data_IF_936577065361
#
_entry.id   IF_936577065361
#
_cell.length_a   1.000
_cell.length_b   1.000
_cell.length_c   1.000
_cell.angle_alpha   90.00
_cell.angle_beta   90.00
_cell.angle_gamma   90.00
#
_symmetry.space_group_name_H-M   'P 1'
#
loop_
_entity.id
_entity.type
_entity.pdbx_description
1 polymer ?
2 polymer ?
3 non-polymer ?
4 non-polymer ?
5 non-polymer ?
6 non-polymer ?
7 non-polymer ?
8 water ?
#
# COMPACT_ATOMS: atom_id res chain seq x y z
N UNK A 1 10.38 9.94 -4.34
CA UNK A 1 11.26 8.75 -4.36
C UNK A 1 12.69 9.22 -4.75
N UNK A 2 13.66 8.89 -3.92
CA UNK A 2 15.05 9.19 -4.15
C UNK A 2 15.78 7.95 -4.63
N UNK A 3 16.48 8.08 -5.75
CA UNK A 3 17.34 7.02 -6.24
C UNK A 3 16.64 5.85 -6.90
N UNK A 4 15.41 6.05 -7.38
CA UNK A 4 14.67 5.00 -8.08
C UNK A 4 14.66 5.26 -9.58
N UNK A 5 13.61 4.85 -10.25
CA UNK A 5 13.47 5.03 -11.68
C UNK A 5 12.00 5.30 -11.97
N UNK A 6 11.71 5.71 -13.20
CA UNK A 6 10.35 5.88 -13.61
C UNK A 6 9.66 4.48 -13.57
N UNK A 7 8.51 4.39 -12.91
CA UNK A 7 7.68 3.19 -13.09
C UNK A 7 7.12 3.23 -14.52
N UNK A 8 7.46 2.24 -15.34
CA UNK A 8 6.86 2.34 -16.68
C UNK A 8 5.33 2.38 -16.63
N UNK A 9 4.72 3.25 -17.44
CA UNK A 9 3.27 3.44 -17.46
C UNK A 9 2.52 2.13 -17.49
N UNK A 10 1.65 1.93 -16.50
CA UNK A 10 0.86 0.68 -16.39
C UNK A 10 1.46 -0.38 -15.51
N UNK A 11 2.71 -0.21 -15.08
CA UNK A 11 3.33 -1.22 -14.24
C UNK A 11 3.15 -0.96 -12.75
N UNK A 12 2.55 0.17 -12.38
CA UNK A 12 2.23 0.49 -10.99
C UNK A 12 0.71 0.78 -10.92
N UNK A 13 -0.14 -0.15 -11.40
CA UNK A 13 -1.52 0.29 -11.75
C UNK A 13 -2.45 0.48 -10.52
N UNK A 14 -1.94 0.07 -9.37
CA UNK A 14 -2.61 0.27 -8.09
C UNK A 14 -2.25 1.59 -7.40
N UNK A 15 -1.31 2.33 -7.99
CA UNK A 15 -0.90 3.59 -7.37
C UNK A 15 -2.01 4.60 -7.48
N UNK A 16 -2.25 5.34 -6.42
CA UNK A 16 -3.23 6.41 -6.40
C UNK A 16 -2.53 7.74 -6.17
N UNK A 17 -3.05 8.79 -6.80
CA UNK A 17 -2.62 10.14 -6.45
C UNK A 17 -3.76 10.84 -5.73
N UNK A 18 -3.47 11.45 -4.59
CA UNK A 18 -4.46 12.22 -3.87
C UNK A 18 -4.17 13.70 -4.04
N UNK A 19 -5.24 14.44 -4.37
CA UNK A 19 -5.21 15.87 -4.64
C UNK A 19 -6.16 16.62 -3.66
N UNK A 20 -5.73 17.81 -3.21
CA UNK A 20 -6.58 18.74 -2.45
C UNK A 20 -6.56 20.09 -3.18
N UNK A 21 -7.74 20.54 -3.64
CA UNK A 21 -7.87 21.70 -4.51
C UNK A 21 -6.93 21.63 -5.71
N UNK A 22 -6.75 20.44 -6.29
CA UNK A 22 -5.90 20.26 -7.45
C UNK A 22 -4.42 20.08 -7.19
N UNK A 23 -4.01 20.28 -5.94
CA UNK A 23 -2.62 20.20 -5.53
C UNK A 23 -2.30 18.80 -5.01
N UNK A 24 -1.10 18.34 -5.31
CA UNK A 24 -0.64 17.06 -4.84
C UNK A 24 -0.62 17.01 -3.31
N UNK A 25 -1.26 16.01 -2.74
CA UNK A 25 -1.29 15.82 -1.28
C UNK A 25 -0.43 14.63 -0.86
N UNK A 26 -0.72 13.48 -1.46
CA UNK A 26 -0.20 12.19 -0.98
C UNK A 26 -0.43 11.14 -2.03
N UNK A 27 0.19 9.98 -1.81
CA UNK A 27 -0.17 8.80 -2.54
C UNK A 27 -1.18 7.95 -1.83
N UNK A 28 -1.52 6.85 -2.52
CA UNK A 28 -2.44 5.84 -1.98
C UNK A 28 -2.35 4.52 -2.74
N UNK A 29 -3.07 3.52 -2.26
CA UNK A 29 -3.07 2.21 -2.91
C UNK A 29 -4.51 1.72 -3.09
N UNK A 30 -4.86 1.40 -4.32
CA UNK A 30 -6.15 0.82 -4.61
C UNK A 30 -6.11 -0.65 -4.15
N UNK A 31 -7.07 -1.05 -3.32
CA UNK A 31 -7.23 -2.45 -2.97
C UNK A 31 -8.55 -3.10 -3.44
N UNK A 32 -9.50 -2.32 -3.93
CA UNK A 32 -10.70 -2.84 -4.56
C UNK A 32 -11.24 -1.64 -5.34
N UNK A 33 -12.36 -1.77 -6.05
CA UNK A 33 -12.83 -0.69 -6.91
C UNK A 33 -13.32 0.56 -6.18
N UNK A 34 -13.68 0.47 -4.90
CA UNK A 34 -14.04 1.68 -4.14
C UNK A 34 -13.14 2.00 -2.92
N UNK A 35 -12.12 1.21 -2.70
CA UNK A 35 -11.31 1.30 -1.53
C UNK A 35 -9.83 1.59 -1.81
N UNK A 36 -9.33 2.59 -1.09
CA UNK A 36 -7.96 3.07 -1.20
C UNK A 36 -7.35 3.14 0.19
N UNK A 37 -6.14 2.64 0.32
CA UNK A 37 -5.40 2.75 1.58
C UNK A 37 -4.34 3.86 1.42
N UNK A 38 -4.24 4.72 2.42
CA UNK A 38 -3.25 5.76 2.41
C UNK A 38 -2.72 5.93 3.88
N UNK A 39 -2.05 7.06 4.16
CA UNK A 39 -1.47 7.36 5.48
C UNK A 39 -2.35 8.41 6.20
N UNK A 40 -2.67 8.16 7.47
CA UNK A 40 -3.55 9.05 8.22
C UNK A 40 -3.03 10.48 8.20
N UNK A 41 -1.71 10.67 8.29
CA UNK A 41 -1.16 12.05 8.48
C UNK A 41 -1.42 12.93 7.29
N UNK A 42 -1.63 12.30 6.13
CA UNK A 42 -2.03 13.03 4.91
C UNK A 42 -3.23 13.92 5.12
N UNK A 43 -4.07 13.59 6.10
CA UNK A 43 -5.37 14.25 6.31
C UNK A 43 -5.44 15.13 7.55
N UNK A 44 -4.35 15.26 8.29
CA UNK A 44 -4.35 16.04 9.55
C UNK A 44 -4.83 17.50 9.40
N UNK A 45 -4.61 18.13 8.22
CA UNK A 45 -4.84 19.57 8.02
C UNK A 45 -5.99 19.88 7.06
N UNK A 46 -6.74 18.89 6.61
CA UNK A 46 -7.83 19.16 5.66
C UNK A 46 -8.95 19.99 6.31
N UNK A 47 -9.35 21.08 5.69
CA UNK A 47 -10.47 21.87 6.20
C UNK A 47 -11.78 21.41 5.59
N UNK A 48 -11.80 21.30 4.26
CA UNK A 48 -12.99 20.90 3.54
C UNK A 48 -12.80 19.61 2.71
N UNK A 49 -13.50 18.56 3.13
CA UNK A 49 -13.33 17.22 2.56
C UNK A 49 -13.76 17.11 1.12
N UNK A 50 -14.70 17.95 0.69
CA UNK A 50 -15.16 17.92 -0.71
C UNK A 50 -14.05 18.29 -1.71
N UNK A 51 -13.01 18.93 -1.23
CA UNK A 51 -11.89 19.28 -2.06
C UNK A 51 -10.90 18.10 -2.27
N UNK A 52 -11.13 16.94 -1.65
CA UNK A 52 -10.21 15.80 -1.75
C UNK A 52 -10.57 14.91 -2.94
N UNK A 53 -9.62 14.68 -3.84
CA UNK A 53 -9.85 13.88 -5.04
C UNK A 53 -8.81 12.75 -5.10
N UNK A 54 -9.25 11.54 -5.49
CA UNK A 54 -8.34 10.39 -5.75
C UNK A 54 -8.26 10.16 -7.25
N UNK A 55 -7.06 9.98 -7.78
CA UNK A 55 -6.87 9.75 -9.20
C UNK A 55 -6.15 8.41 -9.39
N UNK A 56 -6.75 7.56 -10.25
CA UNK A 56 -6.21 6.28 -10.63
C UNK A 56 -5.76 6.40 -12.07
N UNK A 57 -4.83 5.53 -12.46
CA UNK A 57 -4.32 5.46 -13.81
C UNK A 57 -3.41 6.62 -14.19
N UNK A 58 -2.89 7.32 -13.19
CA UNK A 58 -2.08 8.50 -13.44
C UNK A 58 -0.67 8.02 -13.69
N UNK A 59 0.09 8.80 -14.44
CA UNK A 59 1.47 8.44 -14.74
C UNK A 59 2.33 9.69 -14.85
N UNK A 60 2.08 10.47 -15.89
CA UNK A 60 2.80 11.72 -16.11
C UNK A 60 1.87 12.89 -15.79
N UNK A 61 2.18 13.59 -14.71
CA UNK A 61 1.31 14.69 -14.25
C UNK A 61 1.24 15.92 -15.19
N UNK A 62 2.10 15.99 -16.17
CA UNK A 62 2.07 17.12 -17.08
C UNK A 62 1.04 16.96 -18.21
N UNK A 63 0.47 15.75 -18.37
CA UNK A 63 -0.33 15.46 -19.55
C UNK A 63 -1.65 14.76 -19.17
N UNK A 64 -2.64 14.85 -20.01
CA UNK A 64 -3.84 13.98 -19.94
C UNK A 64 -3.76 12.99 -21.08
N UNK A 65 -3.78 11.68 -20.78
CA UNK A 65 -3.74 10.69 -21.86
C UNK A 65 -5.00 9.84 -21.94
N UNK A 66 -5.98 10.08 -21.08
CA UNK A 66 -7.25 9.39 -21.15
C UNK A 66 -7.36 8.15 -20.27
N UNK A 67 -6.26 7.69 -19.67
CA UNK A 67 -6.30 6.53 -18.78
C UNK A 67 -6.58 6.92 -17.33
N UNK A 68 -6.56 8.24 -17.03
CA UNK A 68 -6.78 8.73 -15.68
C UNK A 68 -8.22 8.61 -15.31
N UNK A 69 -8.49 8.32 -14.05
CA UNK A 69 -9.86 8.27 -13.53
C UNK A 69 -9.87 8.94 -12.20
N UNK A 70 -10.68 10.00 -12.09
CA UNK A 70 -10.78 10.80 -10.87
C UNK A 70 -12.06 10.51 -10.10
N UNK A 71 -11.96 10.39 -8.77
CA UNK A 71 -13.13 10.20 -7.96
C UNK A 71 -13.10 11.07 -6.73
N UNK A 72 -14.27 11.51 -6.33
CA UNK A 72 -14.44 12.09 -5.00
C UNK A 72 -14.32 11.05 -3.89
N UNK A 73 -13.92 11.54 -2.71
CA UNK A 73 -13.71 10.70 -1.57
C UNK A 73 -14.91 10.85 -0.65
N UNK A 74 -15.64 9.76 -0.44
CA UNK A 74 -16.84 9.75 0.37
C UNK A 74 -16.56 9.53 1.86
N UNK A 75 -15.42 8.91 2.18
CA UNK A 75 -15.10 8.59 3.57
C UNK A 75 -13.59 8.48 3.72
N UNK A 76 -13.06 9.12 4.78
CA UNK A 76 -11.70 8.94 5.21
C UNK A 76 -11.77 8.33 6.61
N UNK A 77 -11.29 7.10 6.75
CA UNK A 77 -11.39 6.37 8.01
C UNK A 77 -10.01 6.20 8.62
N UNK A 78 -9.90 6.59 9.87
CA UNK A 78 -8.64 6.66 10.59
C UNK A 78 -8.77 5.87 11.92
N UNK A 79 -7.76 5.08 12.28
CA UNK A 79 -7.89 4.38 13.54
C UNK A 79 -7.88 5.31 14.76
N UNK A 80 -8.66 4.94 15.77
CA UNK A 80 -8.81 5.73 17.00
C UNK A 80 -7.49 6.00 17.70
N UNK A 81 -6.54 5.10 17.50
CA UNK A 81 -5.26 5.21 18.14
C UNK A 81 -4.25 6.13 17.46
N UNK A 82 -4.56 6.62 16.26
CA UNK A 82 -3.69 7.53 15.56
C UNK A 82 -3.76 8.92 16.23
N UNK A 83 -2.60 9.53 16.46
CA UNK A 83 -2.55 10.92 16.96
C UNK A 83 -2.02 11.87 15.87
N UNK A 84 -2.79 12.90 15.52
CA UNK A 84 -2.27 13.74 14.44
C UNK A 84 -0.85 14.24 14.67
N UNK A 85 -0.06 14.26 13.60
CA UNK A 85 1.30 14.74 13.66
C UNK A 85 2.32 13.73 14.10
N UNK A 86 1.95 12.44 14.25
CA UNK A 86 2.85 11.39 14.73
C UNK A 86 2.88 10.25 13.72
N UNK A 87 3.73 9.24 13.99
CA UNK A 87 3.98 8.15 13.06
C UNK A 87 3.18 6.89 13.38
N UNK A 88 2.82 6.69 14.65
CA UNK A 88 2.19 5.43 15.02
C UNK A 88 0.77 5.33 14.48
N UNK A 89 0.40 4.17 13.97
CA UNK A 89 -0.93 3.94 13.38
C UNK A 89 -1.21 4.87 12.19
N UNK A 90 -0.17 5.12 11.39
CA UNK A 90 -0.27 6.02 10.25
C UNK A 90 -0.89 5.30 9.04
N UNK A 91 -2.19 5.14 9.11
CA UNK A 91 -2.96 4.47 8.06
C UNK A 91 -4.35 5.08 7.95
N UNK A 92 -4.89 5.08 6.74
CA UNK A 92 -6.26 5.53 6.50
C UNK A 92 -6.89 4.66 5.45
N UNK A 93 -8.19 4.45 5.55
CA UNK A 93 -8.96 3.76 4.54
C UNK A 93 -9.96 4.72 3.96
N UNK A 94 -9.89 4.88 2.64
CA UNK A 94 -10.68 5.84 1.88
C UNK A 94 -11.70 5.09 1.05
N UNK A 95 -12.95 5.52 1.19
CA UNK A 95 -14.03 5.05 0.33
C UNK A 95 -14.27 6.07 -0.78
N UNK A 96 -14.15 5.62 -2.02
CA UNK A 96 -14.45 6.47 -3.19
C UNK A 96 -15.98 6.63 -3.38
N UNK A 97 -16.37 7.76 -3.95
CA UNK A 97 -17.79 8.08 -4.12
C UNK A 97 -18.44 7.18 -5.19
N UNK A 98 -17.64 6.74 -6.14
CA UNK A 98 -18.04 5.88 -7.21
C UNK A 98 -16.86 4.94 -7.51
N UNK A 99 -17.14 3.66 -7.83
CA UNK A 99 -16.04 2.74 -8.15
C UNK A 99 -15.21 3.25 -9.31
N UNK A 100 -13.91 2.99 -9.27
CA UNK A 100 -13.10 3.10 -10.49
C UNK A 100 -13.42 1.90 -11.39
N UNK A 101 -13.16 2.04 -12.69
CA UNK A 101 -13.30 0.98 -13.68
C UNK A 101 -11.95 0.31 -13.86
N UNK A 102 -11.88 -0.97 -13.60
CA UNK A 102 -10.62 -1.67 -13.81
C UNK A 102 -10.29 -1.73 -15.29
N UNK A 103 -9.01 -1.47 -15.60
CA UNK A 103 -8.48 -1.40 -16.98
C UNK A 103 -7.08 -1.88 -16.92
N UNK A 104 -6.38 -1.94 -18.06
CA UNK A 104 -4.94 -2.23 -18.01
C UNK A 104 -4.13 -1.28 -17.14
N UNK A 105 -4.65 -0.08 -16.95
CA UNK A 105 -3.97 0.99 -16.21
C UNK A 105 -4.46 1.20 -14.78
N UNK A 106 -5.49 0.47 -14.40
CA UNK A 106 -6.10 0.63 -13.07
C UNK A 106 -6.48 -0.75 -12.57
N UNK A 107 -5.75 -1.20 -11.57
CA UNK A 107 -5.86 -2.55 -11.04
C UNK A 107 -5.58 -2.48 -9.53
N UNK A 108 -6.36 -3.19 -8.69
CA UNK A 108 -6.07 -3.16 -7.27
C UNK A 108 -4.87 -4.05 -6.87
N UNK A 109 -4.19 -3.67 -5.80
CA UNK A 109 -3.18 -4.48 -5.18
C UNK A 109 -3.90 -5.43 -4.20
N UNK A 110 -3.43 -6.66 -4.05
CA UNK A 110 -4.12 -7.57 -3.14
C UNK A 110 -3.81 -7.22 -1.67
N UNK A 111 -4.86 -7.11 -0.86
CA UNK A 111 -4.68 -6.99 0.58
C UNK A 111 -4.60 -8.44 1.08
N UNK A 112 -3.45 -8.84 1.65
CA UNK A 112 -3.28 -10.23 2.04
C UNK A 112 -4.04 -10.57 3.28
N UNK A 113 -4.32 -11.85 3.48
CA UNK A 113 -4.70 -12.32 4.84
C UNK A 113 -3.58 -12.04 5.83
N UNK A 114 -3.91 -11.83 7.09
CA UNK A 114 -2.89 -11.53 8.14
C UNK A 114 -1.82 -12.61 8.27
N UNK A 115 -2.24 -13.86 8.41
CA UNK A 115 -1.30 -14.98 8.61
C UNK A 115 -0.32 -15.06 7.46
N UNK A 116 -0.83 -15.01 6.23
CA UNK A 116 0.04 -15.04 5.06
C UNK A 116 1.07 -13.89 5.08
N UNK A 117 0.60 -12.70 5.46
CA UNK A 117 1.45 -11.55 5.49
C UNK A 117 2.52 -11.66 6.56
N UNK A 118 2.13 -12.15 7.73
CA UNK A 118 3.06 -12.28 8.86
C UNK A 118 4.04 -13.44 8.70
N UNK A 119 3.55 -14.57 8.20
CA UNK A 119 4.31 -15.79 8.09
C UNK A 119 5.14 -15.88 6.83
N UNK A 120 4.73 -15.21 5.77
CA UNK A 120 5.38 -15.40 4.47
C UNK A 120 5.86 -14.06 3.85
N UNK A 121 4.96 -13.07 3.72
CA UNK A 121 5.33 -11.82 3.02
C UNK A 121 6.36 -11.03 3.81
N UNK A 122 6.27 -11.05 5.13
CA UNK A 122 7.22 -10.35 6.01
C UNK A 122 8.68 -10.82 5.85
N UNK A 123 8.90 -11.98 5.24
CA UNK A 123 10.26 -12.49 4.98
C UNK A 123 10.65 -12.38 3.52
N UNK A 124 9.84 -11.79 2.66
CA UNK A 124 10.33 -11.43 1.34
C UNK A 124 11.24 -10.20 1.51
N UNK A 125 12.48 -10.29 1.06
CA UNK A 125 13.45 -9.26 1.40
C UNK A 125 13.12 -7.91 0.76
N UNK A 126 12.94 -7.91 -0.56
CA UNK A 126 12.78 -6.71 -1.33
C UNK A 126 11.33 -6.51 -1.73
N UNK A 127 10.91 -5.24 -1.70
CA UNK A 127 9.59 -4.81 -2.08
C UNK A 127 9.69 -3.44 -2.78
N UNK A 128 8.63 -3.07 -3.49
CA UNK A 128 8.61 -1.84 -4.30
C UNK A 128 7.82 -0.72 -3.58
N UNK A 129 8.39 0.50 -3.57
CA UNK A 129 7.72 1.71 -3.05
C UNK A 129 7.67 2.71 -4.14
N UNK A 130 6.57 3.45 -4.20
CA UNK A 130 6.32 4.30 -5.35
C UNK A 130 5.61 5.59 -5.00
N UNK A 131 5.78 6.58 -5.88
CA UNK A 131 5.07 7.87 -5.73
C UNK A 131 5.64 8.98 -6.59
N UNK A 132 4.98 10.14 -6.54
CA UNK A 132 5.38 11.35 -7.26
C UNK A 132 6.05 12.33 -6.27
N UNK A 133 6.61 11.83 -5.19
CA UNK A 133 7.24 12.68 -4.23
C UNK A 133 8.56 13.27 -4.69
N UNK A 134 9.22 13.94 -3.77
CA UNK A 134 10.51 14.58 -4.04
C UNK A 134 11.58 13.58 -4.53
N UNK A 135 12.29 14.00 -5.58
CA UNK A 135 13.37 13.20 -6.15
C UNK A 135 14.64 13.28 -5.29
N UNK A 136 14.69 14.23 -4.37
CA UNK A 136 15.79 14.40 -3.42
C UNK A 136 15.30 15.19 -2.25
N UNK A 137 16.01 15.05 -1.15
CA UNK A 137 15.73 15.85 0.03
C UNK A 137 15.83 17.35 -0.32
N UNK A 138 14.78 18.10 0.04
CA UNK A 138 14.64 19.53 -0.28
C UNK A 138 14.61 19.81 -1.79
N UNK A 139 14.12 18.85 -2.58
CA UNK A 139 14.04 18.99 -4.02
C UNK A 139 12.62 19.00 -4.54
N UNK A 140 12.51 19.18 -5.85
CA UNK A 140 11.24 19.18 -6.56
C UNK A 140 10.65 17.75 -6.63
N UNK A 141 9.34 17.68 -6.70
CA UNK A 141 8.60 16.42 -6.84
C UNK A 141 8.68 15.91 -8.28
N UNK A 142 8.38 14.64 -8.48
CA UNK A 142 8.47 14.02 -9.79
C UNK A 142 7.26 14.29 -10.66
N UNK A 143 7.48 14.48 -11.96
CA UNK A 143 6.38 14.57 -12.92
C UNK A 143 5.86 13.16 -13.35
N UNK A 144 6.77 12.21 -13.46
CA UNK A 144 6.45 10.84 -13.76
C UNK A 144 6.54 9.98 -12.49
N UNK A 145 5.62 9.05 -12.36
CA UNK A 145 5.59 8.14 -11.22
C UNK A 145 6.91 7.38 -11.12
N UNK A 147 9.44 4.55 -8.88
CA UNK A 147 9.40 3.33 -8.12
C UNK A 147 10.80 2.94 -7.66
N UNK A 148 10.89 2.31 -6.51
CA UNK A 148 12.17 1.98 -5.89
C UNK A 148 12.07 0.64 -5.22
N UNK A 149 13.07 -0.21 -5.42
CA UNK A 149 13.16 -1.50 -4.72
C UNK A 149 13.93 -1.33 -3.42
N UNK A 150 13.36 -1.72 -2.30
CA UNK A 150 13.96 -1.49 -0.98
C UNK A 150 13.93 -2.79 -0.17
N UNK A 151 14.99 -3.06 0.61
CA UNK A 151 15.02 -4.28 1.43
C UNK A 151 14.46 -4.01 2.81
N UNK A 152 13.74 -4.97 3.38
CA UNK A 152 13.06 -4.81 4.66
C UNK A 152 14.01 -5.28 5.76
N UNK A 153 13.96 -4.65 6.92
CA UNK A 153 14.75 -5.05 8.07
C UNK A 153 13.86 -5.51 9.19
N UNK A 154 14.29 -6.55 9.87
CA UNK A 154 13.69 -6.91 11.18
C UNK A 154 13.99 -5.78 12.12
N UNK A 155 13.06 -5.51 13.01
CA UNK A 155 13.09 -4.27 13.76
C UNK A 155 14.33 -4.13 14.67
N UNK A 156 14.78 -5.23 15.28
CA UNK A 156 16.01 -5.20 16.08
C UNK A 156 17.16 -4.73 15.21
N UNK A 157 17.28 -5.34 14.04
CA UNK A 157 18.35 -4.98 13.08
C UNK A 157 18.24 -3.53 12.64
N UNK A 158 17.03 -2.97 12.60
CA UNK A 158 16.88 -1.57 12.24
C UNK A 158 17.45 -0.70 13.33
N UNK A 159 17.09 -0.98 14.57
CA UNK A 159 17.54 -0.16 15.71
C UNK A 159 19.07 -0.15 15.83
N UNK A 160 19.70 -1.33 15.70
CA UNK A 160 21.17 -1.51 15.68
C UNK A 160 21.87 -0.79 14.52
N UNK A 161 21.38 -1.02 13.29
CA UNK A 161 21.97 -0.37 12.11
C UNK A 161 21.69 1.13 11.95
N UNK A 162 20.84 1.71 12.81
CA UNK A 162 20.54 3.15 12.79
C UNK A 162 21.52 3.99 13.64
N UNK A 163 21.88 5.17 13.13
CA UNK A 163 22.83 6.07 13.79
C UNK A 163 22.10 7.25 14.42
N UNK A 170 11.72 5.87 16.88
CA UNK A 170 10.91 4.94 17.69
C UNK A 170 10.03 4.00 16.84
N UNK A 171 10.44 2.75 16.70
CA UNK A 171 9.83 1.82 15.80
C UNK A 171 8.96 0.94 16.65
N UNK A 172 7.65 0.99 16.43
CA UNK A 172 6.73 0.14 17.17
C UNK A 172 6.45 -1.07 16.33
N UNK A 173 5.68 -1.98 16.93
CA UNK A 173 5.21 -3.18 16.26
C UNK A 173 4.21 -2.86 15.10
N UNK A 174 3.76 -1.60 15.01
CA UNK A 174 2.87 -1.14 13.94
C UNK A 174 3.65 -0.52 12.76
N UNK A 175 4.99 -0.65 12.76
CA UNK A 175 5.85 -0.12 11.73
C UNK A 175 6.86 -1.14 11.34
N UNK A 176 7.57 -0.85 10.24
CA UNK A 176 8.81 -1.55 9.93
C UNK A 176 9.70 -0.66 9.14
N UNK A 177 10.99 -0.99 9.19
CA UNK A 177 12.02 -0.27 8.43
C UNK A 177 12.30 -0.92 7.12
N UNK A 178 12.52 -0.10 6.11
CA UNK A 178 13.07 -0.61 4.87
C UNK A 178 13.84 0.43 4.08
N UNK A 179 14.78 -0.02 3.27
CA UNK A 179 15.63 0.87 2.50
C UNK A 179 17.13 0.73 2.86
N UNK A 180 17.81 1.87 2.91
CA UNK A 180 19.27 1.94 2.93
C UNK A 180 19.72 3.06 3.87
N UNK A 181 20.82 2.83 4.58
CA UNK A 181 21.39 3.84 5.50
C UNK A 181 22.46 4.76 4.90
N UNK A 182 22.85 4.56 3.64
CA UNK A 182 23.89 5.39 3.00
C UNK A 182 23.43 6.71 2.35
N UNK A 183 22.17 7.11 2.55
CA UNK A 183 21.62 8.31 1.93
C UNK A 183 21.37 8.32 0.43
N UNK A 184 21.33 7.14 -0.22
CA UNK A 184 21.17 7.08 -1.67
C UNK A 184 19.72 6.80 -2.19
N UNK A 185 18.91 6.14 -1.37
CA UNK A 185 17.68 5.48 -1.86
C UNK A 185 16.65 5.45 -0.75
N UNK A 186 15.51 6.10 -0.99
CA UNK A 186 14.44 6.19 0.00
C UNK A 186 13.15 6.69 -0.63
N UNK A 187 12.04 6.51 0.10
CA UNK A 187 10.82 7.24 -0.20
C UNK A 187 10.97 8.60 0.50
N UNK A 188 10.17 9.57 0.07
CA UNK A 188 10.40 10.99 0.44
C UNK A 188 9.10 11.75 0.63
N UNK A 189 9.17 12.98 1.13
CA UNK A 189 7.99 13.81 1.24
C UNK A 189 7.30 13.90 -0.16
N UNK A 190 5.98 13.76 -0.17
CA UNK A 190 5.20 13.65 -1.40
C UNK A 190 4.77 12.21 -1.72
N UNK A 191 5.50 11.23 -1.19
CA UNK A 191 5.23 9.80 -1.40
C UNK A 191 4.38 9.20 -0.30
N UNK A 192 4.21 9.89 0.83
CA UNK A 192 3.42 9.33 1.93
C UNK A 192 2.05 8.85 1.45
N UNK A 193 1.63 7.73 2.04
CA UNK A 193 0.40 7.07 1.68
C UNK A 193 0.53 6.05 0.55
N UNK A 194 1.63 6.09 -0.20
CA UNK A 194 1.83 5.15 -1.25
C UNK A 194 2.14 3.72 -0.82
N UNK A 195 2.08 2.76 -1.75
CA UNK A 195 2.31 1.35 -1.48
C UNK A 195 3.74 0.96 -1.31
N UNK A 196 3.93 0.07 -0.35
CA UNK A 196 5.08 -0.84 -0.24
C UNK A 196 4.46 -2.21 -0.61
N UNK A 197 4.81 -2.67 -1.80
CA UNK A 197 4.22 -3.81 -2.46
C UNK A 197 5.22 -4.94 -2.58
N UNK A 198 4.79 -6.15 -2.19
CA UNK A 198 5.64 -7.32 -2.09
C UNK A 198 5.14 -8.43 -3.04
N UNK A 199 6.05 -8.96 -3.84
CA UNK A 199 5.78 -9.98 -4.79
C UNK A 199 5.96 -11.34 -4.12
N UNK A 200 4.99 -12.22 -4.31
CA UNK A 200 5.10 -13.64 -3.96
C UNK A 200 4.35 -14.55 -4.94
N UNK A 201 5.13 -15.46 -5.53
CA UNK A 201 4.64 -16.46 -6.45
C UNK A 201 3.70 -15.88 -7.51
N UNK A 202 4.17 -14.81 -8.16
CA UNK A 202 3.55 -14.23 -9.35
C UNK A 202 2.47 -13.16 -9.12
N UNK A 203 2.27 -12.79 -7.86
CA UNK A 203 1.23 -11.85 -7.47
C UNK A 203 1.76 -10.86 -6.45
N UNK A 204 1.25 -9.63 -6.49
CA UNK A 204 1.69 -8.56 -5.58
C UNK A 204 0.66 -8.25 -4.51
N UNK A 205 1.19 -7.90 -3.33
CA UNK A 205 0.44 -7.66 -2.13
C UNK A 205 0.83 -6.40 -1.38
N UNK A 206 -0.15 -5.80 -0.71
CA UNK A 206 0.11 -4.67 0.15
C UNK A 206 0.68 -5.12 1.51
N UNK A 207 1.94 -4.75 1.75
CA UNK A 207 2.60 -4.93 3.05
C UNK A 207 2.93 -3.66 3.82
N UNK A 208 3.06 -2.52 3.14
CA UNK A 208 3.36 -1.30 3.86
C UNK A 208 2.76 -0.08 3.24
N UNK A 209 2.72 0.99 4.03
CA UNK A 209 2.32 2.30 3.60
C UNK A 209 3.46 3.27 3.92
N UNK A 210 3.88 4.05 2.93
CA UNK A 210 4.90 5.11 3.16
C UNK A 210 4.38 6.05 4.27
N UNK A 211 5.10 6.14 5.36
CA UNK A 211 4.65 6.97 6.46
C UNK A 211 5.49 8.24 6.45
N UNK A 212 6.10 8.59 7.55
CA UNK A 212 7.00 9.76 7.62
C UNK A 212 7.86 9.66 8.86
N UNK A 213 8.89 10.53 8.81
CA UNK A 213 9.97 10.75 9.79
C UNK A 213 10.77 11.96 9.27
N UNK A 214 11.75 12.45 10.04
CA UNK A 214 12.59 13.54 9.56
C UNK A 214 13.35 13.06 8.32
N UNK A 215 13.28 11.74 8.05
CA UNK A 215 14.17 11.04 7.09
C UNK A 215 13.73 10.85 5.63
N UNK A 216 14.28 11.72 4.77
CA UNK A 216 14.33 11.54 3.30
C UNK A 216 15.73 11.24 2.81
N UNK A 217 16.06 9.97 2.69
CA UNK A 217 17.41 9.50 2.40
C UNK A 217 18.45 10.10 3.37
N UNK A 218 18.12 10.16 4.65
CA UNK A 218 19.06 10.69 5.64
C UNK A 218 20.07 9.62 5.99
N UNK A 219 21.35 9.95 5.86
CA UNK A 219 22.45 9.02 6.14
C UNK A 219 22.29 8.52 7.57
N UNK A 220 22.46 7.21 7.77
CA UNK A 220 22.26 6.57 9.05
C UNK A 220 20.84 6.17 9.39
N UNK A 221 19.88 6.44 8.50
CA UNK A 221 18.44 6.19 8.76
C UNK A 221 17.78 5.37 7.64
N UNK A 222 16.76 4.62 8.04
CA UNK A 222 15.98 3.81 7.11
C UNK A 222 14.61 4.46 6.94
N UNK A 223 13.95 4.19 5.83
CA UNK A 223 12.54 4.55 5.67
C UNK A 223 11.67 3.82 6.66
N UNK A 224 10.63 4.51 7.14
CA UNK A 224 9.66 3.90 8.04
C UNK A 224 8.30 3.72 7.34
N UNK A 225 7.75 2.52 7.49
CA UNK A 225 6.51 2.10 6.79
C UNK A 225 5.50 1.59 7.81
N UNK A 226 4.23 1.89 7.60
CA UNK A 226 3.18 1.36 8.45
C UNK A 226 3.05 -0.12 8.13
N UNK A 227 3.06 -0.96 9.16
CA UNK A 227 3.03 -2.41 8.98
C UNK A 227 1.57 -2.85 8.78
N UNK A 228 1.20 -3.00 7.52
CA UNK A 228 -0.20 -3.25 7.12
C UNK A 228 -0.83 -4.53 7.71
N UNK A 229 -0.02 -5.55 7.91
CA UNK A 229 -0.48 -6.79 8.58
C UNK A 229 -1.20 -6.58 9.93
N UNK A 230 -0.84 -5.52 10.65
CA UNK A 230 -1.52 -5.24 11.91
C UNK A 230 -2.94 -4.72 11.73
N UNK A 231 -3.29 -4.30 10.50
CA UNK A 231 -4.55 -3.64 10.21
C UNK A 231 -5.48 -4.40 9.30
N UNK A 232 -5.10 -5.61 8.91
CA UNK A 232 -5.93 -6.37 7.94
C UNK A 232 -7.37 -6.57 8.42
N UNK A 233 -7.50 -7.07 9.64
CA UNK A 233 -8.83 -7.34 10.22
C UNK A 233 -9.64 -6.06 10.36
N UNK A 234 -8.97 -4.99 10.80
CA UNK A 234 -9.59 -3.66 10.95
C UNK A 234 -10.11 -3.14 9.59
N UNK A 235 -9.33 -3.32 8.54
CA UNK A 235 -9.69 -2.89 7.20
C UNK A 235 -10.83 -3.73 6.66
N UNK A 236 -10.76 -5.05 6.86
CA UNK A 236 -11.79 -5.94 6.34
C UNK A 236 -13.15 -5.66 6.94
N UNK A 237 -13.15 -5.37 8.22
CA UNK A 237 -14.37 -5.06 8.91
C UNK A 237 -14.98 -3.77 8.38
N UNK A 238 -14.15 -2.75 8.25
CA UNK A 238 -14.64 -1.48 7.71
C UNK A 238 -15.19 -1.64 6.29
N UNK A 239 -14.52 -2.43 5.46
CA UNK A 239 -14.99 -2.60 4.10
C UNK A 239 -16.32 -3.29 3.99
N UNK A 240 -16.71 -4.04 5.02
CA UNK A 240 -18.06 -4.67 5.08
C UNK A 240 -19.12 -3.76 5.73
N UNK A 241 -18.75 -2.54 6.12
CA UNK A 241 -19.64 -1.66 6.89
C UNK A 241 -20.31 -0.71 5.95
N UNK A 242 -21.49 -0.23 6.32
CA UNK A 242 -22.15 0.86 5.57
C UNK A 242 -21.46 2.20 5.82
N UNK A 243 -21.39 3.05 4.78
CA UNK A 243 -20.89 4.42 4.96
C UNK A 243 -21.74 5.23 5.95
N UNK A 244 -21.11 6.21 6.61
CA UNK A 244 -21.71 7.08 7.63
C UNK A 244 -21.69 8.50 7.10
N UNK A 245 -22.72 9.32 7.42
CA UNK A 245 -22.61 10.74 7.07
C UNK A 245 -21.39 11.37 7.67
N UNK A 246 -20.84 12.37 6.95
CA UNK A 246 -19.63 13.08 7.37
C UNK A 246 -18.39 12.30 6.87
N UNK A 247 -17.51 12.97 6.16
CA UNK A 247 -16.43 12.32 5.48
C UNK A 247 -15.47 11.65 6.45
N UNK A 248 -14.92 12.40 7.40
CA UNK A 248 -14.00 11.81 8.39
C UNK A 248 -14.68 10.90 9.39
N UNK A 249 -14.18 9.68 9.56
CA UNK A 249 -14.64 8.75 10.59
C UNK A 249 -13.46 8.18 11.37
N UNK A 250 -13.51 8.30 12.67
CA UNK A 250 -12.53 7.64 13.50
C UNK A 250 -13.18 6.33 13.96
N UNK A 251 -12.51 5.23 13.67
CA UNK A 251 -13.00 3.89 13.97
C UNK A 251 -12.09 3.26 15.01
N UNK A 252 -12.67 2.58 16.01
CA UNK A 252 -11.89 1.92 17.02
C UNK A 252 -10.83 1.01 16.44
N UNK A 253 -9.64 1.07 17.01
CA UNK A 253 -8.61 0.10 16.74
C UNK A 253 -8.16 -0.43 18.11
N UNK A 254 -7.99 -1.74 18.28
CA UNK A 254 -8.17 -2.77 17.26
C UNK A 254 -9.62 -3.00 16.84
N UNK B 1 2.23 -31.01 5.80
CA UNK B 1 2.26 -29.59 5.31
C UNK B 1 1.57 -28.61 6.30
N UNK B 2 2.35 -27.66 6.81
CA UNK B 2 1.91 -26.68 7.81
C UNK B 2 2.12 -25.29 7.21
N UNK B 3 1.18 -24.41 7.49
CA UNK B 3 1.15 -23.10 6.84
C UNK B 3 2.38 -22.22 7.15
N UNK B 4 2.88 -22.29 8.38
CA UNK B 4 4.05 -21.52 8.79
C UNK B 4 5.34 -21.92 8.02
N UNK B 5 5.43 -23.17 7.56
CA UNK B 5 6.57 -23.62 6.76
C UNK B 5 6.30 -23.60 5.25
N UNK B 6 7.06 -22.78 4.52
CA UNK B 6 7.02 -22.72 3.05
C UNK B 6 5.60 -22.35 2.50
N UNK B 7 4.84 -21.64 3.34
CA UNK B 7 3.44 -21.27 3.10
C UNK B 7 2.49 -22.49 2.93
N UNK B 8 2.87 -23.64 3.51
CA UNK B 8 2.07 -24.88 3.39
C UNK B 8 2.04 -25.47 1.98
N UNK B 9 2.98 -25.03 1.12
CA UNK B 9 2.97 -25.27 -0.34
C UNK B 9 1.97 -24.37 -1.13
N UNK B 10 1.17 -23.56 -0.43
CA UNK B 10 0.08 -22.81 -1.08
C UNK B 10 0.66 -21.63 -1.89
N UNK B 11 0.09 -21.38 -3.04
CA UNK B 11 0.46 -20.19 -3.83
C UNK B 11 0.04 -18.90 -3.09
N UNK B 12 -1.12 -18.93 -2.43
CA UNK B 12 -1.67 -17.75 -1.74
C UNK B 12 -1.92 -18.07 -0.26
N UNK B 13 -3.16 -18.24 0.16
CA UNK B 13 -3.47 -18.29 1.57
C UNK B 13 -3.57 -19.71 2.04
N UNK B 14 -3.39 -19.91 3.34
CA UNK B 14 -3.17 -21.26 3.93
C UNK B 14 -3.83 -21.33 5.26
N UNK B 15 -4.66 -22.35 5.48
CA UNK B 15 -5.25 -22.66 6.81
C UNK B 15 -4.85 -24.04 7.31
N UNK B 16 -4.37 -24.11 8.56
CA UNK B 16 -4.14 -25.38 9.27
C UNK B 16 -5.47 -25.89 9.82
N UNK B 17 -5.66 -27.21 9.80
CA UNK B 17 -6.91 -27.85 10.22
C UNK B 17 -6.69 -28.97 11.24
N UNK B 18 -7.80 -29.49 11.75
CA UNK B 18 -7.83 -30.67 12.63
C UNK B 18 -7.15 -31.90 11.97
N UNK B 19 -5.97 -32.26 12.50
CA UNK B 19 -5.19 -33.40 12.02
C UNK B 19 -3.90 -32.93 11.39
N UNK B 20 -3.38 -33.73 10.46
CA UNK B 20 -2.29 -33.29 9.59
C UNK B 20 -2.93 -32.71 8.30
N UNK B 21 -3.98 -31.90 8.46
CA UNK B 21 -4.73 -31.34 7.33
C UNK B 21 -4.38 -29.88 7.08
N UNK B 22 -4.43 -29.46 5.82
CA UNK B 22 -4.10 -28.11 5.42
C UNK B 22 -5.06 -27.78 4.26
N UNK B 23 -5.58 -26.54 4.21
CA UNK B 23 -6.39 -26.10 3.08
C UNK B 23 -5.81 -24.80 2.53
N UNK B 24 -5.48 -24.79 1.25
CA UNK B 24 -5.04 -23.57 0.59
C UNK B 24 -6.25 -22.83 0.12
N UNK B 25 -6.14 -21.50 0.01
CA UNK B 25 -7.22 -20.67 -0.49
C UNK B 25 -6.63 -19.60 -1.42
N UNK B 26 -7.51 -19.00 -2.21
CA UNK B 26 -7.17 -17.99 -3.18
C UNK B 26 -8.04 -16.75 -2.91
N UNK B 27 -7.47 -15.57 -3.18
CA UNK B 27 -8.17 -14.29 -3.09
C UNK B 27 -9.36 -14.31 -4.06
N UNK B 28 -10.30 -13.42 -3.81
CA UNK B 28 -11.38 -13.17 -4.72
C UNK B 28 -10.80 -12.87 -6.11
N UNK B 29 -11.51 -13.30 -7.17
CA UNK B 29 -11.02 -13.16 -8.50
C UNK B 29 -10.00 -14.22 -8.92
N UNK B 30 -9.82 -15.24 -8.07
CA UNK B 30 -8.98 -16.41 -8.37
C UNK B 30 -9.76 -17.66 -7.91
N UNK B 31 -9.46 -18.82 -8.49
CA UNK B 31 -9.93 -20.13 -7.97
C UNK B 31 -8.75 -21.09 -7.82
N UNK B 32 -8.91 -22.01 -6.90
CA UNK B 32 -7.92 -23.00 -6.54
C UNK B 32 -7.95 -24.12 -7.56
N UNK B 33 -6.81 -24.52 -8.06
CA UNK B 33 -6.76 -25.64 -9.00
C UNK B 33 -6.83 -27.01 -8.23
N UNK B 34 -6.97 -28.08 -8.99
CA UNK B 34 -7.05 -29.44 -8.42
C UNK B 34 -5.78 -29.91 -7.75
N UNK B 35 -4.62 -29.28 -8.01
CA UNK B 35 -3.44 -29.54 -7.22
C UNK B 35 -3.62 -29.13 -5.76
N UNK B 36 -4.66 -28.37 -5.43
CA UNK B 36 -4.91 -27.95 -4.07
C UNK B 36 -4.07 -26.79 -3.57
N UNK B 37 -3.21 -26.24 -4.43
CA UNK B 37 -2.22 -25.19 -4.06
C UNK B 37 -2.20 -23.96 -4.97
N UNK B 38 -2.46 -24.13 -6.26
CA UNK B 38 -2.32 -23.07 -7.25
C UNK B 38 -3.61 -22.26 -7.35
N UNK B 39 -3.45 -20.97 -7.67
CA UNK B 39 -4.56 -20.07 -7.89
C UNK B 39 -4.49 -19.56 -9.30
N UNK B 40 -5.61 -19.59 -10.02
CA UNK B 40 -5.69 -19.06 -11.36
C UNK B 40 -6.77 -17.96 -11.39
N UNK B 41 -6.52 -16.87 -12.12
CA UNK B 41 -7.55 -15.82 -12.26
C UNK B 41 -8.88 -16.25 -12.88
N UNK B 42 -9.96 -15.72 -12.36
CA UNK B 42 -11.29 -15.95 -12.85
C UNK B 42 -11.92 -14.70 -13.44
N UNK B 43 -11.22 -13.57 -13.37
CA UNK B 43 -11.69 -12.31 -13.91
C UNK B 43 -10.57 -11.67 -14.71
N UNK B 44 -10.93 -10.62 -15.44
CA UNK B 44 -10.00 -9.98 -16.32
C UNK B 44 -8.89 -9.23 -15.58
N UNK B 45 -9.22 -8.62 -14.44
CA UNK B 45 -8.26 -7.76 -13.72
C UNK B 45 -8.17 -8.19 -12.29
N UNK B 46 -7.61 -9.38 -12.06
CA UNK B 46 -7.43 -9.83 -10.69
C UNK B 46 -6.43 -8.96 -9.98
N UNK B 47 -6.55 -8.88 -8.66
CA UNK B 47 -5.65 -8.04 -7.88
C UNK B 47 -4.23 -8.53 -8.01
N UNK B 48 -3.28 -7.60 -7.96
CA UNK B 48 -1.89 -7.98 -7.81
C UNK B 48 -1.21 -8.49 -9.04
N UNK B 49 -1.87 -8.34 -10.20
CA UNK B 49 -1.32 -8.74 -11.49
C UNK B 49 -1.25 -7.51 -12.37
N UNK B 50 -0.20 -7.41 -13.17
CA UNK B 50 0.06 -6.23 -14.03
C UNK B 50 -0.29 -6.55 -15.46
N UNK B 51 -1.44 -6.08 -15.93
CA UNK B 51 -1.92 -6.55 -17.21
C UNK B 51 -0.93 -6.43 -18.37
N UNK B 52 -0.20 -5.32 -18.47
CA UNK B 52 0.70 -5.20 -19.62
C UNK B 52 1.86 -6.17 -19.55
N UNK B 53 2.19 -6.67 -18.36
CA UNK B 53 3.23 -7.68 -18.25
C UNK B 53 2.69 -9.11 -18.36
N UNK B 54 1.44 -9.35 -17.98
CA UNK B 54 0.77 -10.64 -18.22
C UNK B 54 0.50 -10.87 -19.71
N UNK B 55 0.44 -9.79 -20.48
CA UNK B 55 0.28 -9.83 -21.94
C UNK B 55 1.59 -9.35 -22.57
#
# INVERSE_FOLDING_TARGET
IVGGKVCPKGECPWQVLLLVNGAQLCGGTLINTIWVVSAAHCFDKIKNWRNLIAVLGEHDLSEHDGDEQSRRVAQVIIPSTYVPGTTNHDIALLRLHQPVVLTDHVVPLCLPERTFSERTLAFVRFSLVSGWGQLLDRGATALELXVLNVPRLMTQDCLQQSRKVGDSPNITEYMFCAGYSDGSKDSCKGDSGGPHATHYRGTWYLTGIVSWGQGCATVGHFGVYTRVSQYIEWLQKLMRSEPRPGVLLRAPFP
LICVNENGGCEQYCSDHTGTKRSCRCHEGYSLLADGVSCTPTVEYPCGKIPILEKRNASKPQGR
#
